data_IF_286199538444
#
_entry.id   IF_286199538444
#
_cell.length_a   1.000
_cell.length_b   1.000
_cell.length_c   1.000
_cell.angle_alpha   90.00
_cell.angle_beta   90.00
_cell.angle_gamma   90.00
#
_symmetry.space_group_name_H-M   'P 1'
#
loop_
_entity.id
_entity.type
_entity.pdbx_description
1 polymer ?
#
# COMPACT_ATOMS: atom_id res chain seq x y z
N UNK A 1 0.10 8.98 -10.19
CA UNK A 1 0.19 7.86 -10.79
C UNK A 1 -1.12 6.81 -11.39
N UNK A 2 -1.05 5.66 -11.68
CA UNK A 2 -1.85 5.21 -12.04
C UNK A 2 -2.91 4.24 -11.51
N UNK A 3 -3.01 5.10 -9.93
CA UNK A 3 -3.61 3.99 -8.99
C UNK A 3 -3.33 2.21 -8.81
N UNK A 4 -4.00 1.73 -8.07
CA UNK A 4 -4.53 0.29 -7.57
C UNK A 4 -5.35 -0.52 -8.03
N UNK A 5 -4.71 -1.57 -8.57
CA UNK A 5 -6.38 -2.37 -8.69
C UNK A 5 -6.73 -2.77 -7.72
N UNK A 6 -8.30 -3.24 -7.98
CA UNK A 6 -9.09 -3.50 -6.74
C UNK A 6 -9.03 -4.27 -5.61
N UNK A 7 -8.55 -5.77 -6.85
CA UNK A 7 -7.87 -6.86 -5.92
C UNK A 7 -6.69 -6.97 -5.12
N UNK A 8 -5.98 -5.61 -5.58
CA UNK A 8 -4.79 -5.44 -4.66
C UNK A 8 -4.67 -4.86 -3.68
N UNK A 9 -5.59 -3.47 -3.17
CA UNK A 9 -6.36 -2.73 -2.18
C UNK A 9 -6.12 -3.70 -0.78
N UNK A 10 -6.54 -4.73 -0.77
CA UNK A 10 -6.60 -5.53 0.09
C UNK A 10 -4.91 -6.34 0.75
N UNK A 11 -4.40 -5.92 -0.15
CA UNK A 11 -2.99 -6.96 -0.25
C UNK A 11 -1.88 -6.13 -0.21
N UNK A 12 -2.25 -4.77 -0.13
CA UNK A 12 -1.31 -3.50 -0.46
C UNK A 12 0.09 -3.35 0.90
N UNK A 13 -0.86 -3.56 1.87
CA UNK A 13 -0.36 -3.56 3.80
C UNK A 13 0.11 -4.95 3.97
N UNK A 14 0.15 -5.92 3.33
CA UNK A 14 0.83 -7.28 3.62
C UNK A 14 2.46 -7.04 3.23
N UNK A 15 3.19 -7.50 4.26
CA UNK A 15 4.83 -7.75 4.03
C UNK A 15 5.00 -8.50 2.85
N UNK A 16 5.68 -8.20 2.19
CA UNK A 16 6.09 -8.66 0.81
C UNK A 16 5.36 -8.87 -0.62
N UNK A 17 4.40 -7.82 -0.18
CA UNK A 17 3.34 -7.61 -1.24
C UNK A 17 4.22 -7.00 -2.59
N UNK A 18 4.38 -7.08 -3.96
CA UNK A 18 4.52 -5.71 -4.49
C UNK A 18 4.07 -6.59 -6.21
N UNK A 19 3.45 -5.58 -6.59
CA UNK A 19 3.36 -6.12 -8.43
C UNK A 19 4.55 -5.61 -9.63
N UNK A 20 5.70 -5.04 -8.65
CA UNK A 20 6.96 -5.40 -8.98
C UNK A 20 7.65 -6.23 -9.71
N UNK A 21 8.23 -6.27 -10.76
CA UNK A 21 8.82 -7.33 -10.97
C UNK A 21 10.20 -7.87 -10.16
N UNK A 22 10.90 -9.18 -10.01
CA UNK A 22 11.56 -9.61 -9.10
C UNK A 22 12.73 -8.63 -8.70
N UNK A 23 13.59 -8.66 -7.90
CA UNK A 23 14.47 -7.94 -7.50
C UNK A 23 14.44 -6.94 -7.47
N UNK A 24 13.15 -5.88 -7.79
CA UNK A 24 12.90 -4.15 -7.95
C UNK A 24 12.26 -3.84 -6.86
N UNK A 25 11.67 -4.98 -6.24
CA UNK A 25 10.91 -4.18 -5.15
C UNK A 25 10.78 -5.18 -4.17
N UNK A 26 11.06 -5.06 -2.99
CA UNK A 26 10.92 -5.85 -1.48
C UNK A 26 9.51 -5.85 -0.76
N UNK A 27 8.89 -4.88 -1.46
CA UNK A 27 7.25 -4.98 -0.70
C UNK A 27 7.02 -4.89 0.88
N UNK A 28 8.31 -3.97 1.07
CA UNK A 28 8.01 -4.02 2.91
C UNK A 28 7.98 -2.18 3.39
N UNK A 29 7.36 -1.68 2.20
CA UNK A 29 7.44 0.08 2.25
C UNK A 29 6.04 0.08 3.37
N UNK A 30 5.02 -0.19 2.66
CA UNK A 30 3.68 -0.38 2.97
C UNK A 30 3.33 -1.11 4.30
N UNK A 31 3.93 -2.11 4.11
CA UNK A 31 3.52 -2.64 5.74
C UNK A 31 4.53 -2.12 6.44
N UNK A 32 5.47 -1.62 6.50
CA UNK A 32 6.45 -0.87 7.91
C UNK A 32 5.24 0.13 8.01
N UNK A 33 4.87 1.44 7.36
CA UNK A 33 4.17 2.49 7.66
C UNK A 33 3.01 2.04 8.41
N UNK A 34 2.38 0.99 7.91
CA UNK A 34 0.94 0.48 8.44
C UNK A 34 1.26 -0.18 10.01
N UNK A 35 2.51 -0.74 10.27
CA UNK A 35 3.16 -0.87 11.32
C UNK A 35 3.12 0.60 12.53
N UNK A 36 3.94 1.46 11.41
CA UNK A 36 4.17 2.04 12.73
C UNK A 36 3.21 2.93 12.92
N UNK A 37 2.10 3.26 11.84
CA UNK A 37 0.78 4.45 12.76
C UNK A 37 0.22 3.18 13.41
N UNK A 38 -0.31 2.00 13.06
CA UNK A 38 -1.13 1.88 14.18
C UNK A 38 -0.26 1.35 15.72
N UNK A 39 1.30 1.00 15.70
CA UNK A 39 1.36 1.45 16.89
C UNK A 39 2.01 2.40 17.57
N UNK A 40 1.53 3.82 17.05
CA UNK A 40 0.85 5.25 17.87
C UNK A 40 -0.42 4.96 17.87
N UNK A 41 -1.26 3.88 17.67
CA UNK A 41 -2.87 4.01 18.15
C UNK A 41 -3.48 4.82 16.70
N UNK A 42 -2.90 5.19 15.45
CA UNK A 42 -3.61 5.80 14.48
C UNK A 42 -4.35 4.75 13.45
N UNK A 43 -4.88 5.42 12.65
CA UNK A 43 -5.26 4.21 11.22
C UNK A 43 -4.51 4.97 9.91
N UNK A 44 -4.93 3.92 8.91
CA UNK A 44 -4.27 4.32 7.27
C UNK A 44 -5.39 4.62 6.57
N UNK A 45 -6.26 4.90 5.85
CA UNK A 45 -7.06 4.71 4.93
C UNK A 45 -6.60 5.17 3.30
N UNK A 46 -6.86 4.51 2.37
CA UNK A 46 -6.43 4.34 1.06
C UNK A 46 -7.63 4.78 0.23
N UNK A 47 -7.71 5.72 -0.81
CA UNK A 47 -8.80 5.32 -2.06
C UNK A 47 -7.76 5.99 -3.06
N UNK A 48 -8.17 4.99 -4.42
CA UNK A 48 -7.67 4.76 -5.35
C UNK A 48 -8.54 4.16 -6.40
N UNK A 49 -8.32 4.89 -7.00
CA UNK A 49 -8.81 4.34 -8.56
C UNK A 49 -7.58 4.56 -10.12
N UNK A 50 -8.01 2.79 -10.54
CA UNK A 50 -7.10 2.61 -11.84
C UNK A 50 -7.23 3.94 -12.81
N UNK A 51 -5.58 4.17 -13.55
CA UNK A 51 -5.85 5.42 -14.47
C UNK A 51 -6.00 6.41 -13.76
N UNK A 52 -6.67 6.77 -12.39
CA UNK A 52 -6.59 8.11 -11.85
C UNK A 52 -5.68 8.80 -10.75
N UNK A 53 -5.13 7.63 -10.21
CA UNK A 53 -3.91 7.64 -9.02
C UNK A 53 -4.14 7.31 -7.97
N UNK A 54 -3.90 7.49 -6.87
CA UNK A 54 -3.75 6.74 -5.15
C UNK A 54 -3.53 7.84 -4.11
N UNK A 55 -4.44 8.23 -3.48
CA UNK A 55 -4.22 9.31 -2.03
C UNK A 55 -4.47 7.84 -0.59
N UNK A 56 -3.41 8.62 0.17
CA UNK A 56 -3.47 7.83 1.59
C UNK A 56 -3.33 8.95 2.36
N UNK A 57 -4.10 8.58 3.29
CA UNK A 57 -4.83 9.36 4.79
C UNK A 57 -4.58 8.78 6.29
N UNK A 58 -3.69 9.14 6.96
CA UNK A 58 -3.48 9.00 8.24
C UNK A 58 -4.24 9.52 9.07
#
# INVERSE_FOLDING_TARGET
GQGIAPEHIRKIFQPFFTTKPPGVGTGLGLSVVHGIIKGHGGDISVESRSGKGTAFTI
#
